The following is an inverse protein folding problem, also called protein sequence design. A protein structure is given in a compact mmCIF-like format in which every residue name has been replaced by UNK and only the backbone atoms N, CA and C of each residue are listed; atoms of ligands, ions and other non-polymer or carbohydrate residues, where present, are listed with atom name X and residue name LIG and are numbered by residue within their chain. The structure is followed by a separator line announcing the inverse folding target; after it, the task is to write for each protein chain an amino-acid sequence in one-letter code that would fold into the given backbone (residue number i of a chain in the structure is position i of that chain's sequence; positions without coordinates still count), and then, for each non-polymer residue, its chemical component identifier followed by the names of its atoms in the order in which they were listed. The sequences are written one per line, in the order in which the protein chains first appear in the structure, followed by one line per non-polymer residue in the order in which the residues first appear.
data_IF_673649274061
#
_entry.id   IF_673649274061
#
_cell.length_a   1.000
_cell.length_b   1.000
_cell.length_c   1.000
_cell.angle_alpha   90.00
_cell.angle_beta   90.00
_cell.angle_gamma   90.00
#
_symmetry.space_group_name_H-M   'P 1'
#
loop_
_entity.id
_entity.type
_entity.pdbx_description
1 polymer ?
#
# COMPACT_ATOMS: atom_id res chain seq x y z
N UNK A 1 22.86 -8.05 -7.67
CA UNK A 1 23.18 -7.06 -6.69
C UNK A 1 21.91 -6.00 -6.14
N UNK A 2 21.35 -5.77 -5.07
CA UNK A 2 20.17 -5.05 -4.88
C UNK A 2 18.79 -4.55 -5.68
N UNK A 3 17.81 -6.02 -5.88
CA UNK A 3 16.83 -5.66 -6.88
C UNK A 3 15.64 -5.68 -5.77
N UNK A 4 16.06 -6.76 -5.02
CA UNK A 4 14.45 -7.27 -3.99
C UNK A 4 14.29 -5.99 -2.63
N UNK A 5 14.97 -5.60 -2.23
CA UNK A 5 15.24 -4.00 -1.50
C UNK A 5 13.75 -3.47 -1.33
N UNK A 6 12.92 -3.17 -2.58
CA UNK A 6 11.74 -2.31 -2.19
C UNK A 6 10.50 -3.05 -2.03
N UNK A 7 10.05 -4.25 -2.58
CA UNK A 7 9.44 -4.90 -1.89
C UNK A 7 9.88 -5.90 -0.51
N UNK A 8 11.20 -6.03 0.01
CA UNK A 8 10.90 -6.43 1.07
C UNK A 8 11.13 -5.13 2.16
N UNK A 9 11.44 -4.14 2.35
CA UNK A 9 11.02 -3.14 2.54
C UNK A 9 9.60 -2.61 2.52
N UNK A 10 9.07 -2.44 1.70
CA UNK A 10 7.15 -2.45 1.65
C UNK A 10 6.92 -3.39 3.31
N UNK A 11 6.83 -5.06 2.54
CA UNK A 11 6.40 -5.87 3.23
C UNK A 11 7.00 -5.79 4.63
N UNK A 12 8.32 -5.08 5.22
CA UNK A 12 9.24 -4.73 6.70
C UNK A 12 8.12 -3.76 6.88
N UNK A 13 7.45 -2.83 6.30
CA UNK A 13 6.83 -1.59 6.37
C UNK A 13 5.13 -1.93 6.56
N UNK A 14 4.62 -2.83 6.03
CA UNK A 14 3.61 -3.62 6.12
C UNK A 14 3.33 -4.13 7.54
N UNK A 15 4.64 -5.02 7.80
CA UNK A 15 4.67 -5.67 8.80
C UNK A 15 4.87 -4.97 10.44
N UNK A 16 5.43 -3.72 10.11
CA UNK A 16 5.60 -2.43 11.21
C UNK A 16 4.37 -1.91 11.56
N UNK A 17 3.54 -1.11 10.54
CA UNK A 17 2.53 -0.20 10.69
C UNK A 17 1.53 -1.29 11.27
N UNK A 18 1.34 -2.85 10.80
CA UNK A 18 -0.28 -3.53 10.97
C UNK A 18 0.41 -4.83 11.84
N UNK A 19 1.60 -4.90 12.69
CA UNK A 19 2.03 -5.63 13.92
C UNK A 19 2.27 -4.94 14.71
N UNK A 20 1.69 -3.79 14.70
CA UNK A 20 1.97 -3.22 16.15
C UNK A 20 0.38 -3.27 16.84
N UNK A 21 0.12 -4.78 17.49
CA UNK A 21 -0.55 -4.74 18.94
C UNK A 21 -1.18 -3.32 19.29
N UNK A 22 -2.58 -3.37 19.31
CA UNK A 22 -3.16 -2.12 19.84
C UNK A 22 -2.60 -1.51 21.39
N UNK A 23 -1.73 -1.26 21.59
CA UNK A 23 -1.18 -1.04 22.98
C UNK A 23 -1.13 0.17 23.15
N UNK A 24 -2.38 0.77 23.79
CA UNK A 24 -2.05 2.41 24.02
C UNK A 24 -0.87 2.28 25.20
N UNK A 25 0.36 2.62 24.48
CA UNK A 25 1.59 3.31 25.31
C UNK A 25 1.77 4.55 24.91
N UNK A 26 1.86 5.56 25.78
CA UNK A 26 1.70 6.60 26.13
C UNK A 26 3.14 7.11 24.52
N UNK A 27 2.78 8.14 23.76
CA UNK A 27 3.34 9.06 23.08
C UNK A 27 4.68 9.17 23.83
N UNK A 28 6.00 8.60 23.31
CA UNK A 28 7.17 9.54 23.42
C UNK A 28 7.20 9.88 21.94
N UNK A 29 7.99 11.09 22.21
CA UNK A 29 7.86 11.99 20.77
C UNK A 29 9.11 11.82 19.89
N UNK A 30 8.95 10.69 18.93
CA UNK A 30 9.78 10.73 17.98
C UNK A 30 9.82 12.36 17.39
N UNK A 31 10.88 12.71 17.92
CA UNK A 31 11.18 14.21 17.34
C UNK A 31 12.03 14.00 16.28
N UNK A 32 11.14 14.05 15.10
CA UNK A 32 11.90 14.54 13.65
C UNK A 32 10.58 15.27 13.64
N UNK A 33 11.23 16.75 12.76
CA UNK A 33 10.30 17.64 12.60
C UNK A 33 9.82 17.25 11.49
N UNK A 34 9.07 18.17 11.62
CA UNK A 34 7.43 17.70 10.56
C UNK A 34 7.96 17.58 8.79
N UNK A 35 7.31 16.17 8.69
CA UNK A 35 7.66 16.28 7.15
C UNK A 35 7.65 17.37 5.93
N UNK A 36 8.00 18.63 6.39
CA UNK A 36 7.66 19.49 5.35
C UNK A 36 8.34 19.31 4.08
N UNK A 37 7.27 18.18 3.64
CA UNK A 37 7.93 17.34 2.40
C UNK A 37 6.75 16.42 1.81
N UNK A 38 5.85 17.06 1.27
CA UNK A 38 5.29 15.66 0.09
C UNK A 38 6.29 14.92 -0.44
N UNK A 39 6.20 13.76 0.17
CA UNK A 39 7.51 12.53 -0.53
C UNK A 39 7.17 12.51 -1.88
N UNK A 40 7.74 13.78 -2.82
CA UNK A 40 7.13 13.97 -4.20
C UNK A 40 7.66 12.49 -5.23
N UNK A 41 6.69 11.90 -5.03
CA UNK A 41 7.29 10.65 -6.32
C UNK A 41 7.68 11.13 -7.91
N UNK A 42 8.86 11.37 -8.08
CA UNK A 42 9.39 11.62 -9.03
C UNK A 42 8.70 11.67 -10.13
N UNK A 43 8.30 10.38 -10.62
CA UNK A 43 7.63 9.50 -11.84
C UNK A 43 6.08 10.20 -12.10
N UNK A 44 6.19 11.20 -12.39
CA UNK A 44 4.43 11.80 -13.11
C UNK A 44 3.53 10.93 -13.13
N UNK A 45 3.34 9.51 -13.72
CA UNK A 45 2.70 8.67 -13.70
C UNK A 45 1.76 8.44 -12.45
N UNK A 46 3.24 7.54 -11.85
CA UNK A 46 3.14 7.14 -10.19
C UNK A 46 2.32 8.20 -9.55
N UNK A 47 2.86 9.12 -9.25
CA UNK A 47 2.59 10.24 -8.80
C UNK A 47 0.82 10.64 -9.03
N UNK A 48 0.28 11.02 -10.66
CA UNK A 48 -0.79 11.15 -10.61
C UNK A 48 -1.87 9.67 -10.66
N UNK A 49 -1.21 8.49 -10.75
CA UNK A 49 -1.95 7.55 -10.06
C UNK A 49 -2.00 7.31 -8.54
N UNK A 50 -1.20 7.52 -7.35
CA UNK A 50 -1.24 8.06 -6.18
C UNK A 50 -1.97 9.00 -5.82
N UNK A 51 -2.09 10.08 -6.46
CA UNK A 51 -3.21 11.28 -6.36
C UNK A 51 -5.04 10.70 -6.81
N UNK A 52 -4.88 10.08 -7.86
CA UNK A 52 -6.39 9.31 -7.70
C UNK A 52 -6.90 8.50 -6.52
N UNK A 53 -5.83 7.71 -6.04
CA UNK A 53 -5.45 6.70 -4.71
C UNK A 53 -6.29 7.77 -3.70
N UNK A 54 -5.42 9.02 -2.90
CA UNK A 54 -5.81 9.61 -2.03
C UNK A 54 -7.09 10.52 -2.27
N UNK A 55 -7.22 10.87 -3.33
CA UNK A 55 -8.60 11.68 -3.23
C UNK A 55 -9.61 10.50 -2.91
N UNK A 56 -9.41 9.08 -3.29
CA UNK A 56 -10.80 8.01 -3.25
C UNK A 56 -10.67 8.07 -2.12
N UNK A 57 -9.27 7.82 -1.38
CA UNK A 57 -9.36 7.26 0.64
C UNK A 57 -10.02 8.77 1.08
N UNK A 58 -9.57 9.83 0.52
CA UNK A 58 -10.00 11.01 1.12
C UNK A 58 -11.72 11.58 1.03
N UNK A 59 -12.22 11.16 -0.07
CA UNK A 59 -13.94 11.01 -0.63
C UNK A 59 -14.44 10.23 0.07
N UNK A 60 -13.95 8.84 0.50
CA UNK A 60 -14.82 7.47 0.75
C UNK A 60 -14.64 7.41 2.80
N UNK A 61 -13.39 8.05 3.12
CA UNK A 61 -13.25 7.32 4.30
C UNK A 61 -12.52 8.98 5.26
N UNK A 62 -12.38 9.70 4.70
CA UNK A 62 -12.21 11.28 5.18
C UNK A 62 -10.82 11.16 5.74
N UNK A 63 -10.04 10.18 5.02
CA UNK A 63 -8.72 9.86 5.21
C UNK A 63 -7.33 11.30 5.26
N UNK A 64 -7.12 12.22 6.30
CA UNK A 64 -6.66 13.06 6.46
C UNK A 64 -4.56 13.08 5.47
N UNK A 65 -4.40 13.75 4.79
CA UNK A 65 -3.23 13.95 4.07
C UNK A 65 -1.79 13.76 4.92
N UNK A 66 -2.25 13.88 6.34
CA UNK A 66 -1.58 13.88 7.58
C UNK A 66 -1.42 12.30 8.16
N UNK A 67 -2.11 11.24 7.81
CA UNK A 67 -1.85 9.86 7.50
C UNK A 67 -1.45 9.39 6.48
N UNK A 68 -1.44 10.13 5.19
CA UNK A 68 -0.02 9.61 4.36
C UNK A 68 1.05 9.40 4.16
N UNK A 69 1.65 8.48 4.17
CA UNK A 69 3.36 8.47 3.98
C UNK A 69 3.83 7.61 2.25
N UNK A 70 4.61 8.75 1.29
CA UNK A 70 4.82 7.78 0.38
C UNK A 70 6.59 7.80 0.85
N UNK A 71 6.98 6.65 -0.26
CA UNK A 71 8.13 6.81 -0.95
C UNK A 71 8.58 6.10 -2.29
N UNK A 72 9.71 7.12 -2.28
CA UNK A 72 9.94 7.14 -4.14
C UNK A 72 10.95 6.14 -4.04
N UNK A 73 11.20 5.10 -5.35
CA UNK A 73 12.42 4.40 -5.70
C UNK A 73 12.82 4.45 -6.87
N UNK A 74 13.56 4.33 -7.62
CA UNK A 74 14.16 4.12 -8.78
C UNK A 74 13.18 3.27 -9.35
N UNK A 75 12.83 2.41 -8.98
CA UNK A 75 11.66 1.59 -9.63
C UNK A 75 10.54 1.57 -9.35
N UNK A 76 10.22 2.34 -8.88
CA UNK A 76 8.59 2.44 -8.14
C UNK A 76 8.11 3.31 -7.55
N UNK A 77 7.04 3.31 -6.87
CA UNK A 77 6.91 4.39 -5.65
C UNK A 77 5.75 3.58 -4.72
N UNK A 78 6.28 3.69 -3.21
CA UNK A 78 5.14 3.46 -2.23
C UNK A 78 3.84 4.78 -2.05
N UNK A 79 2.83 4.27 -1.35
CA UNK A 79 1.49 4.64 -0.22
C UNK A 79 1.35 3.85 0.81
N UNK A 80 1.29 4.52 1.63
CA UNK A 80 0.51 3.79 2.71
C UNK A 80 -0.26 4.66 3.95
N UNK A 81 -1.61 4.58 4.09
CA UNK A 81 -2.45 5.52 4.46
C UNK A 81 -2.90 4.94 6.08
N UNK A 82 -2.18 5.22 7.34
CA UNK A 82 -2.30 4.81 8.48
C UNK A 82 -3.78 5.56 9.26
N UNK A 83 -4.95 5.59 8.58
CA UNK A 83 -6.31 5.92 9.28
C UNK A 83 -6.72 4.87 9.31
N UNK A 84 -7.31 5.21 10.79
CA UNK A 84 -7.90 3.87 11.33
C UNK A 84 -9.02 3.32 11.06
N UNK A 85 -9.88 4.16 9.89
CA UNK A 85 -11.13 3.57 9.48
C UNK A 85 -10.39 2.83 8.03
N UNK A 86 -9.26 3.05 7.68
CA UNK A 86 -9.18 2.61 6.38
C UNK A 86 -8.17 2.48 5.98
N UNK A 87 -7.20 1.75 6.53
CA UNK A 87 -5.54 1.63 6.66
C UNK A 87 -5.38 1.08 5.45
N UNK A 88 -4.48 1.36 4.73
CA UNK A 88 -4.22 0.45 2.86
C UNK A 88 -2.29 0.42 3.28
N UNK A 89 -1.36 -0.43 2.49
CA UNK A 89 -0.33 -0.11 1.98
C UNK A 89 0.20 -0.80 0.91
N UNK A 90 0.63 0.27 -0.50
CA UNK A 90 0.07 -0.01 -1.52
C UNK A 90 1.69 0.32 -1.94
N UNK A 91 1.91 -0.61 -3.73
CA UNK A 91 3.29 -0.37 -4.24
C UNK A 91 2.75 -0.22 -5.47
N UNK A 92 3.62 0.91 -5.98
CA UNK A 92 3.36 0.67 -7.73
C UNK A 92 4.74 0.62 -8.52
N UNK A 93 5.24 -0.33 -8.78
CA UNK A 93 6.58 -1.13 -9.50
C UNK A 93 6.69 -1.04 -10.81
N UNK A 94 7.55 -0.16 -11.55
CA UNK A 94 7.71 -0.08 -13.01
C UNK A 94 8.35 -1.13 -13.05
N UNK A 95 9.43 -1.63 -13.01
CA UNK A 95 10.35 -2.87 -13.05
C UNK A 95 10.38 -3.80 -11.77
N UNK A 96 10.13 -4.92 -11.60
CA UNK A 96 10.19 -6.02 -10.59
C UNK A 96 11.40 -6.91 -10.62
N UNK A 97 12.06 -6.31 -11.93
CA UNK A 97 12.84 -7.77 -12.22
C UNK A 97 12.68 -9.21 -11.39
N UNK A 98 11.86 -9.41 -11.80
CA UNK A 98 11.42 -11.00 -11.46
C UNK A 98 11.44 -11.18 -9.98
N UNK A 99 11.25 -10.42 -8.97
CA UNK A 99 11.04 -10.06 -7.29
C UNK A 99 10.07 -10.82 -7.02
N UNK A 100 9.68 -11.45 -6.02
CA UNK A 100 8.59 -12.53 -5.73
C UNK A 100 7.83 -13.19 -6.91
N UNK A 101 8.08 -13.25 -7.93
CA UNK A 101 7.48 -13.92 -9.33
C UNK A 101 6.07 -12.97 -9.80
N UNK A 102 6.44 -11.70 -9.62
CA UNK A 102 5.75 -10.52 -10.09
C UNK A 102 5.90 -9.92 -11.64
N UNK A 103 5.11 -9.91 -12.26
CA UNK A 103 5.61 -9.23 -13.47
C UNK A 103 5.80 -7.34 -13.37
N UNK A 104 6.05 -6.84 -14.54
CA UNK A 104 6.88 -5.51 -14.32
C UNK A 104 5.39 -4.50 -14.53
N UNK A 105 5.63 -3.71 -14.19
CA UNK A 105 4.39 -2.36 -14.36
C UNK A 105 3.50 -2.62 -13.69
N UNK A 106 3.36 -3.22 -12.28
CA UNK A 106 2.01 -3.70 -10.85
C UNK A 106 1.71 -3.29 -9.99
N UNK A 107 0.94 -2.61 -9.88
CA UNK A 107 0.47 -2.12 -8.34
C UNK A 107 0.14 -3.29 -7.47
N UNK A 108 0.81 -3.55 -6.22
CA UNK A 108 0.42 -4.16 -4.83
C UNK A 108 -0.09 -4.05 -3.86
N UNK A 109 -1.10 -4.22 -3.72
CA UNK A 109 -2.02 -4.13 -2.07
C UNK A 109 -1.46 -5.11 -1.25
N UNK A 110 -0.69 -4.30 -0.28
CA UNK A 110 0.43 -5.26 0.48
C UNK A 110 -0.86 -5.45 2.03
N UNK A 111 -1.44 -4.65 2.30
CA UNK A 111 -2.22 -4.57 3.31
C UNK A 111 -3.34 -3.92 3.64
N UNK A 112 -4.59 -4.45 3.95
CA UNK A 112 -5.78 -3.82 4.71
C UNK A 112 -5.74 -3.65 5.87
N UNK A 113 -6.46 -2.86 6.48
CA UNK A 113 -6.84 -2.70 8.04
C UNK A 113 -8.14 -1.56 8.17
N UNK A 114 -8.90 -2.29 9.59
CA UNK A 114 -9.70 -1.40 9.77
C UNK A 114 -10.30 -1.30 11.50
N UNK A 115 -10.59 -0.25 12.14
CA UNK A 115 -11.39 -0.31 13.27
C UNK A 115 -12.76 -1.07 13.28
N UNK A 116 -13.09 -0.96 12.17
CA UNK A 116 -14.20 -1.54 12.55
C UNK A 116 -14.40 -3.22 11.68
N UNK A 117 -15.68 -3.42 12.02
CA UNK A 117 -15.87 -5.17 11.92
C UNK A 117 -15.29 -5.75 10.76
N UNK A 118 -15.41 -7.08 10.79
CA UNK A 118 -15.03 -7.84 9.31
C UNK A 118 -15.94 -7.22 8.09
N UNK A 119 -16.87 -7.64 8.06
CA UNK A 119 -18.46 -7.03 7.23
C UNK A 119 -17.82 -6.15 6.44
N UNK A 120 -17.52 -5.12 7.53
CA UNK A 120 -17.79 -3.64 6.75
C UNK A 120 -16.43 -3.84 5.93
N UNK A 121 -14.86 -4.00 6.62
CA UNK A 121 -13.56 -4.24 6.05
C UNK A 121 -14.07 -4.91 4.49
N UNK A 122 -14.53 -6.38 4.39
CA UNK A 122 -14.82 -6.96 3.65
C UNK A 122 -15.48 -5.84 2.12
N UNK A 123 -16.39 -5.56 2.65
CA UNK A 123 -17.44 -4.70 1.59
C UNK A 123 -16.56 -3.62 0.81
N UNK A 124 -15.79 -2.99 2.02
CA UNK A 124 -15.09 -1.26 1.37
C UNK A 124 -13.69 -2.11 0.79
N UNK A 125 -12.99 -3.41 1.20
CA UNK A 125 -12.08 -4.20 0.05
C UNK A 125 -12.52 -4.85 -1.00
N UNK A 126 -13.81 -4.92 -1.08
CA UNK A 126 -14.21 -4.93 -2.69
C UNK A 126 -14.67 -4.21 -3.40
N UNK A 127 -15.28 -2.15 -2.92
CA UNK A 127 -15.21 -1.14 -3.81
C UNK A 127 -13.97 -0.33 -4.16
N UNK A 128 -12.89 -0.80 -3.25
CA UNK A 128 -11.66 -0.32 -3.09
C UNK A 128 -10.60 -1.30 -4.56
N UNK A 129 -11.05 -2.69 -4.10
CA UNK A 129 -10.48 -3.80 -5.77
C UNK A 129 -10.91 -3.15 -6.99
N UNK A 130 -12.26 -2.53 -6.85
CA UNK A 130 -12.97 -2.54 -7.62
C UNK A 130 -12.57 -0.99 -8.65
N UNK A 131 -12.10 -0.32 -7.71
CA UNK A 131 -11.64 1.03 -7.85
C UNK A 131 -10.04 0.70 -8.52
N UNK A 132 -8.97 0.39 -8.25
CA UNK A 132 -8.03 0.23 -8.32
C UNK A 132 -7.94 -0.87 -9.67
N UNK A 133 -8.65 -2.05 -9.77
CA UNK A 133 -8.85 -2.16 -11.28
C UNK A 133 -9.21 -1.22 -12.50
N UNK A 134 -9.91 -0.39 -11.88
CA UNK A 134 -10.08 0.99 -13.07
C UNK A 134 -8.97 1.79 -13.17
N UNK A 135 -8.39 1.84 -11.87
CA UNK A 135 -7.29 3.04 -12.19
C UNK A 135 -6.18 2.71 -12.84
N UNK A 136 -5.81 1.18 -12.31
CA UNK A 136 -4.92 0.66 -13.16
C UNK A 136 -5.01 0.87 -14.49
N UNK A 137 -5.50 0.41 -15.51
CA UNK A 137 -5.73 0.44 -17.19
C UNK A 137 -5.29 2.49 -17.35
N UNK A 138 -5.90 3.40 -16.79
CA UNK A 138 -6.00 4.65 -16.42
C UNK A 138 -4.53 5.43 -16.62
N UNK A 139 -3.58 4.56 -15.61
CA UNK A 139 -2.67 4.89 -15.25
C UNK A 139 -1.38 3.83 -16.37
N UNK A 140 -1.80 3.39 -16.87
CA UNK A 140 -1.16 2.25 -17.74
C UNK A 140 -0.03 1.74 -16.90
N UNK A 141 -0.56 1.04 -15.72
CA UNK A 141 -0.19 -0.04 -14.78
C UNK A 141 -0.74 -1.71 -15.09
N UNK A 142 0.29 -2.63 -15.61
CA UNK A 142 -0.29 -3.55 -15.98
C UNK A 142 -0.83 -4.50 -15.25
N UNK A 143 -0.45 -4.61 -14.12
CA UNK A 143 -0.96 -6.02 -13.11
C UNK A 143 -1.35 -4.88 -11.77
N UNK A 144 -2.57 -6.14 -11.22
CA UNK A 144 -2.87 -5.71 -10.02
C UNK A 144 -2.56 -6.86 -8.88
N UNK A 145 -1.32 -6.82 -8.46
CA UNK A 145 -1.06 -7.75 -7.15
C UNK A 145 -1.73 -8.02 -6.25
N UNK A 146 -2.16 -8.64 -5.63
CA UNK A 146 -2.70 -9.16 -4.03
C UNK A 146 -1.24 -9.57 -2.86
N UNK A 147 -0.94 -9.13 -2.06
CA UNK A 147 0.04 -9.83 -0.85
C UNK A 147 -0.81 -9.86 0.12
N UNK A 148 -1.11 -11.22 0.43
CA UNK A 148 -2.10 -11.42 1.75
C UNK A 148 -1.08 -12.37 2.28
N UNK A 149 -0.97 -12.43 3.71
CA UNK A 149 -0.39 -13.43 4.29
C UNK A 149 -1.52 -14.54 4.50
N UNK A 150 -0.72 -15.92 4.46
CA UNK A 150 -0.90 -17.47 4.49
C UNK A 150 -1.68 -17.46 5.89
N UNK A 151 -0.65 -17.35 7.13
CA UNK A 151 -1.14 -17.58 8.37
C UNK A 151 -1.85 -17.06 8.93
N UNK A 152 -2.43 -15.34 8.38
CA UNK A 152 -3.40 -15.05 8.75
C UNK A 152 -3.96 -13.80 8.01
N UNK A 153 -4.89 -14.26 7.33
CA UNK A 153 -5.37 -13.12 6.25
C UNK A 153 -5.45 -11.59 6.50
N UNK A 154 -5.75 -11.37 7.65
CA UNK A 154 -6.37 -9.97 8.16
C UNK A 154 -4.88 -9.75 9.14
N UNK A 155 -3.61 -10.24 8.83
CA UNK A 155 -2.63 -10.06 9.97
C UNK A 155 -1.19 -9.74 8.87
N UNK A 156 -1.08 -8.22 8.32
CA UNK A 156 -0.13 -8.23 7.96
C UNK A 156 1.28 -8.12 8.55
N UNK A 157 1.40 -8.11 9.96
CA UNK A 157 2.87 -8.39 10.62
C UNK A 157 3.37 -9.72 10.25
N UNK A 158 2.78 -10.44 9.26
CA UNK A 158 3.07 -12.07 9.13
C UNK A 158 3.15 -12.44 7.67
N UNK A 159 3.86 -11.18 6.67
CA UNK A 159 4.37 -11.38 5.21
C UNK A 159 5.88 -12.00 5.49
N UNK A 160 6.31 -12.74 5.47
CA UNK A 160 7.15 -13.61 5.52
C UNK A 160 7.34 -14.66 4.36
N UNK A 161 5.75 -15.10 4.12
CA UNK A 161 5.32 -15.62 2.95
C UNK A 161 4.20 -15.01 2.50
N UNK A 162 3.90 -14.65 1.33
CA UNK A 162 2.48 -14.33 0.93
C UNK A 162 2.08 -14.80 -0.77
N UNK A 163 0.68 -15.55 -0.72
CA UNK A 163 0.47 -15.93 -2.33
C UNK A 163 -0.12 -14.32 -2.87
N UNK A 164 1.11 -14.38 -3.65
CA UNK A 164 1.11 -13.48 -4.40
C UNK A 164 -0.50 -13.70 -5.47
N UNK A 165 -1.30 -13.30 -5.37
CA UNK A 165 -2.78 -13.18 -6.76
C UNK A 165 -2.21 -11.93 -7.38
N UNK A 166 -1.99 -12.93 -8.57
CA UNK A 166 -2.02 -11.07 -9.49
C UNK A 166 -3.01 -11.21 -11.05
N UNK A 167 -3.70 -10.44 -10.58
CA UNK A 167 -4.53 -10.14 -11.81
C UNK A 167 -4.02 -9.62 -12.66
N UNK A 168 -4.07 -9.90 -14.52
CA UNK A 168 -3.57 -9.19 -15.73
C UNK A 168 -4.92 -8.27 -16.02
N UNK A 169 -4.53 -7.35 -16.12
CA UNK A 169 -5.71 -6.50 -16.46
C UNK A 169 -5.92 -5.81 -18.11
N UNK A 170 -5.48 -6.40 -19.03
CA UNK A 170 -5.54 -6.68 -20.61
C UNK A 170 -6.61 -7.88 -21.09
#
# INVERSE_FOLDING_TARGET
MKVANNLNQLLSRVKTIFGRKATSAANSPLEAEPPTGIASVSDPRLRAAFADIEKYLADNYGTPVAKLRYQDYTNGATLTSEDATFAVSLVILTATNGAAHLPDNVLLLGGVTSTNDVEWLAAELKKFTNFLMKLCPKHRIQHLAFAFSKDKPDNPAIVKEADVTCIRLY
#
